data_IF_197693206615
#
_entry.id   IF_197693206615
#
_cell.length_a   1.000
_cell.length_b   1.000
_cell.length_c   1.000
_cell.angle_alpha   90.00
_cell.angle_beta   90.00
_cell.angle_gamma   90.00
#
_symmetry.space_group_name_H-M   'P 1'
#
loop_
_entity.id
_entity.type
_entity.pdbx_description
1 polymer ?
#
# COMPACT_ATOMS: atom_id res chain seq x y z
N UNK A 1 29.16 2.50 6.53
CA UNK A 1 28.35 2.85 7.71
C UNK A 1 27.30 3.04 7.70
N UNK A 2 26.73 3.75 6.48
CA UNK A 2 25.22 4.40 6.50
C UNK A 2 24.35 2.76 6.32
N UNK A 3 24.41 1.75 5.84
CA UNK A 3 24.02 0.54 5.58
C UNK A 3 23.07 0.22 6.69
N UNK A 4 23.51 0.17 7.71
CA UNK A 4 23.02 -0.65 8.74
C UNK A 4 21.96 0.71 9.50
N UNK A 5 22.30 1.91 9.46
CA UNK A 5 20.84 2.57 9.94
C UNK A 5 19.54 2.33 9.05
N UNK A 6 18.43 1.98 9.80
CA UNK A 6 17.09 2.24 8.69
C UNK A 6 17.01 0.73 8.26
N UNK A 7 18.11 -0.55 8.64
CA UNK A 7 17.63 -1.73 8.23
C UNK A 7 18.10 -1.17 6.62
N UNK A 8 19.09 -0.92 6.03
CA UNK A 8 19.15 -0.89 4.29
C UNK A 8 18.02 -0.22 3.71
N UNK A 9 17.58 0.78 4.04
CA UNK A 9 15.77 1.27 3.72
C UNK A 9 16.21 2.05 2.75
N UNK A 10 15.35 1.79 1.13
CA UNK A 10 15.78 1.59 0.04
C UNK A 10 14.50 1.91 -0.68
N UNK A 11 13.70 3.12 -1.03
CA UNK A 11 12.89 3.28 -2.53
C UNK A 11 13.66 3.08 -3.67
N UNK A 12 13.29 2.14 -4.23
CA UNK A 12 13.49 1.58 -5.86
C UNK A 12 12.26 1.47 -6.47
N UNK A 13 12.72 1.13 -7.86
CA UNK A 13 11.80 0.92 -8.93
C UNK A 13 11.46 -0.21 -9.68
N UNK A 14 10.93 -1.17 -10.24
CA UNK A 14 11.14 -2.61 -10.79
C UNK A 14 10.65 -1.82 -11.88
N UNK A 15 11.18 -2.42 -13.32
CA UNK A 15 10.42 -2.13 -14.41
C UNK A 15 10.18 -3.36 -15.09
N UNK A 16 9.01 -2.93 -15.32
CA UNK A 16 7.52 -4.06 -16.11
C UNK A 16 7.75 -4.02 -17.42
N UNK A 17 7.11 -4.73 -18.15
CA UNK A 17 7.31 -5.02 -19.84
C UNK A 17 6.53 -3.87 -20.13
N UNK A 18 5.23 -2.85 -19.94
CA UNK A 18 5.20 -1.81 -20.37
C UNK A 18 5.21 -0.32 -19.47
N UNK A 19 5.43 -0.48 -18.12
CA UNK A 19 5.48 0.23 -16.93
C UNK A 19 6.57 0.27 -16.08
N UNK A 20 6.48 1.04 -15.04
CA UNK A 20 7.34 0.64 -14.04
C UNK A 20 6.16 0.87 -12.40
N UNK A 21 7.02 0.34 -11.45
CA UNK A 21 6.16 0.24 -10.42
C UNK A 21 7.32 0.32 -9.07
N UNK A 22 6.92 1.35 -8.06
CA UNK A 22 8.30 1.79 -6.92
C UNK A 22 7.69 1.26 -5.86
N UNK A 23 8.73 0.12 -5.25
CA UNK A 23 8.86 -0.03 -4.05
C UNK A 23 9.49 0.18 -3.33
N UNK A 24 9.38 -0.50 -1.69
CA UNK A 24 10.64 -0.01 -0.87
C UNK A 24 10.83 -1.49 -0.35
N UNK A 25 12.43 -1.15 -0.30
CA UNK A 25 12.71 -2.34 0.48
C UNK A 25 13.60 -2.31 1.80
N UNK A 26 13.68 -3.29 2.71
CA UNK A 26 14.29 -3.49 4.00
C UNK A 26 14.69 -4.20 4.41
N UNK A 27 15.59 -4.54 5.47
CA UNK A 27 15.72 -5.95 6.08
C UNK A 27 17.10 -6.58 6.30
N UNK A 28 16.95 -7.06 7.44
CA UNK A 28 18.51 -7.73 7.28
C UNK A 28 18.32 -9.20 7.07
N UNK A 29 16.98 -9.91 7.12
CA UNK A 29 16.44 -11.25 6.91
C UNK A 29 16.72 -11.69 5.72
N UNK A 30 16.77 -13.15 5.36
CA UNK A 30 17.04 -13.59 3.97
C UNK A 30 15.39 -14.10 3.18
N UNK A 31 14.53 -14.39 3.98
CA UNK A 31 13.14 -14.70 3.46
C UNK A 31 12.26 -13.60 3.30
N UNK A 32 11.65 -13.43 2.37
CA UNK A 32 11.37 -12.08 1.54
C UNK A 32 9.53 -12.02 2.17
N UNK A 33 9.36 -10.64 2.63
CA UNK A 33 7.92 -10.53 3.19
C UNK A 33 7.69 -9.25 2.21
N UNK A 34 6.63 -9.53 1.38
CA UNK A 34 6.05 -8.57 0.38
C UNK A 34 4.71 -7.92 1.10
N UNK A 35 4.24 -6.94 0.93
CA UNK A 35 3.54 -5.98 1.94
C UNK A 35 3.16 -4.96 0.86
N UNK A 36 1.36 -5.20 0.66
CA UNK A 36 0.68 -5.01 -0.25
C UNK A 36 -0.08 -3.90 0.79
N UNK A 37 0.39 -2.61 0.23
CA UNK A 37 -0.52 -1.41 1.46
C UNK A 37 -2.26 -1.45 0.58
N UNK A 38 -2.97 -0.99 1.86
CA UNK A 38 -4.21 -0.52 0.97
C UNK A 38 -4.34 0.95 0.11
N UNK A 39 -5.83 1.40 0.18
CA UNK A 39 -6.03 2.04 -0.98
C UNK A 39 -5.41 3.95 -0.82
N UNK A 40 -5.19 4.02 0.44
CA UNK A 40 -3.67 5.15 1.01
C UNK A 40 -3.02 5.23 -0.30
N UNK A 41 -1.77 4.43 -1.01
CA UNK A 41 -1.04 3.94 -2.23
C UNK A 41 -1.57 5.09 -3.28
N UNK A 42 -3.07 5.25 -3.41
CA UNK A 42 -3.54 5.95 -4.49
C UNK A 42 -3.23 7.69 -4.26
N UNK A 43 -3.44 8.24 -2.56
CA UNK A 43 -3.29 9.57 -2.26
C UNK A 43 -1.96 9.56 -2.07
N UNK A 44 -1.08 9.29 -1.63
CA UNK A 44 0.29 8.81 -1.71
C UNK A 44 0.86 7.76 -1.61
N UNK A 45 1.14 7.01 -2.96
CA UNK A 45 2.29 6.57 -3.52
C UNK A 45 4.07 6.04 -2.85
N UNK A 46 3.67 4.65 -2.87
CA UNK A 46 5.00 4.08 -2.05
C UNK A 46 6.51 4.98 -3.14
N UNK A 47 6.97 5.87 -2.37
CA UNK A 47 7.93 6.72 -3.15
C UNK A 47 9.24 7.62 -2.37
N UNK A 48 10.41 7.72 -2.67
CA UNK A 48 11.35 8.51 -1.96
C UNK A 48 11.92 7.60 -0.54
N UNK A 49 13.22 8.10 -0.29
CA UNK A 49 14.10 7.61 0.59
C UNK A 49 13.18 8.09 1.89
N UNK A 50 12.83 9.15 1.78
CA UNK A 50 12.07 9.00 3.47
C UNK A 50 10.95 8.49 3.74
N UNK A 51 10.31 8.27 2.99
CA UNK A 51 9.39 7.38 3.19
C UNK A 51 9.93 6.02 3.63
N UNK A 52 10.89 5.36 3.02
CA UNK A 52 11.35 4.25 2.92
C UNK A 52 11.65 4.30 4.24
N UNK A 53 12.17 5.14 4.80
CA UNK A 53 12.89 4.91 6.48
C UNK A 53 11.87 5.45 7.51
N UNK A 54 10.54 6.02 7.25
CA UNK A 54 9.52 5.92 8.39
C UNK A 54 8.93 4.22 8.03
N UNK A 55 8.83 3.79 6.84
CA UNK A 55 8.17 2.41 6.59
C UNK A 55 9.13 1.18 7.54
N UNK A 56 10.77 1.16 7.61
CA UNK A 56 11.58 0.30 7.96
C UNK A 56 11.61 0.74 9.29
N UNK A 57 11.28 1.70 9.89
CA UNK A 57 10.89 1.94 11.30
C UNK A 57 9.88 1.25 12.06
N UNK A 58 8.57 1.80 11.57
CA UNK A 58 7.18 1.02 11.39
C UNK A 58 7.47 -0.09 11.44
N UNK A 59 7.78 -1.14 10.74
CA UNK A 59 8.25 -1.81 10.60
C UNK A 59 9.45 -2.75 10.97
N UNK A 60 9.73 -2.47 11.94
CA UNK A 60 11.34 -2.89 12.54
C UNK A 60 11.23 -4.23 13.24
N UNK A 61 10.10 -4.68 13.67
CA UNK A 61 10.15 -6.37 13.93
C UNK A 61 9.85 -6.93 12.83
N UNK A 62 9.41 -6.64 12.05
CA UNK A 62 9.82 -8.15 10.66
C UNK A 62 10.95 -7.52 10.24
N UNK A 63 11.41 -6.47 9.65
CA UNK A 63 13.02 -5.95 9.23
C UNK A 63 14.32 -7.34 9.89
N UNK A 64 13.89 -7.43 10.97
CA UNK A 64 15.06 -7.85 11.69
C UNK A 64 15.15 -9.57 11.68
N UNK A 65 13.94 -9.75 11.08
CA UNK A 65 13.68 -11.83 10.66
C UNK A 65 13.53 -11.62 8.72
N UNK A 66 12.70 -10.99 8.10
CA UNK A 66 12.69 -10.66 6.51
C UNK A 66 13.59 -9.43 6.23
N UNK A 67 13.65 -9.93 4.59
CA UNK A 67 13.55 -9.15 3.59
C UNK A 67 12.50 -8.30 3.39
N UNK A 68 12.15 -7.26 4.05
CA UNK A 68 10.60 -6.42 3.48
C UNK A 68 10.62 -5.77 2.11
N UNK A 69 9.69 -6.25 1.33
CA UNK A 69 9.04 -5.31 0.01
C UNK A 69 7.93 -4.82 0.54
N UNK A 70 7.80 -3.27 0.30
CA UNK A 70 6.37 -3.17 0.10
C UNK A 70 6.46 -2.05 -1.34
N UNK A 71 5.24 -3.20 -1.83
CA UNK A 71 5.04 -2.75 -3.49
C UNK A 71 3.88 -1.67 -3.29
N UNK A 72 4.16 -0.39 -4.30
CA UNK A 72 3.07 0.32 -4.74
C UNK A 72 1.67 -0.42 -5.82
N UNK A 73 1.20 0.34 -6.68
CA UNK A 73 0.52 0.12 -8.04
C UNK A 73 1.69 0.51 -8.53
N UNK A 74 1.04 -0.45 -9.99
CA UNK A 74 1.95 0.67 -10.94
C UNK A 74 1.60 2.00 -11.53
N UNK A 75 2.90 2.77 -12.18
CA UNK A 75 2.64 4.18 -12.42
C UNK A 75 1.51 4.58 -13.11
N UNK A 76 1.47 4.02 -13.82
CA UNK A 76 0.18 4.22 -14.61
C UNK A 76 -0.73 3.20 -14.90
N UNK A 77 -2.02 4.35 -14.62
CA UNK A 77 -3.16 3.06 -14.34
C UNK A 77 -4.32 2.94 -15.14
N UNK A 78 -4.95 2.20 -15.43
CA UNK A 78 -5.66 1.98 -16.79
C UNK A 78 -7.13 2.29 -15.91
N UNK A 79 -8.03 3.10 -16.60
CA UNK A 79 -9.58 2.52 -16.18
C UNK A 79 -10.30 1.48 -16.67
N UNK A 80 -11.27 1.27 -15.48
CA UNK A 80 -11.25 -0.43 -15.04
C UNK A 80 -10.84 -1.51 -14.44
N UNK A 81 -9.55 -0.89 -13.61
CA UNK A 81 -8.26 -1.35 -13.29
C UNK A 81 -8.35 -2.02 -11.72
N UNK A 82 -8.55 -3.40 -12.03
CA UNK A 82 -9.31 -4.41 -11.02
C UNK A 82 -8.93 -4.25 -9.83
N UNK A 83 -8.40 -5.15 -8.85
CA UNK A 83 -7.78 -6.04 -7.74
C UNK A 83 -7.50 -6.93 -7.76
N UNK A 84 -7.76 -7.80 -9.16
CA UNK A 84 -6.86 -8.83 -9.61
C UNK A 84 -6.26 -8.60 -10.93
N UNK A 85 -6.49 -7.58 -11.81
CA UNK A 85 -5.05 -6.66 -12.49
C UNK A 85 -4.13 -6.24 -11.68
N UNK A 86 -4.50 -5.70 -10.52
CA UNK A 86 -3.53 -5.46 -9.78
C UNK A 86 -2.73 -6.52 -9.15
N UNK A 87 -3.03 -7.78 -9.10
CA UNK A 87 -2.29 -8.81 -8.10
C UNK A 87 -1.35 -9.10 -9.38
N UNK A 88 -1.80 -10.04 -10.69
CA UNK A 88 -1.10 -9.86 -11.77
C UNK A 88 -0.24 -9.08 -12.07
N UNK A 89 -0.22 -7.76 -11.35
CA UNK A 89 0.90 -6.67 -11.91
C UNK A 89 1.61 -7.15 -10.17
N UNK A 90 1.36 -7.52 -8.94
CA UNK A 90 2.15 -7.99 -8.34
C UNK A 90 3.38 -9.31 -8.34
N UNK A 91 2.55 -10.00 -8.59
CA UNK A 91 3.23 -11.29 -9.70
C UNK A 91 4.32 -11.17 -10.39
N UNK A 92 4.31 -10.29 -11.28
CA UNK A 92 4.69 -9.90 -12.52
C UNK A 92 6.45 -9.36 -11.82
N UNK A 93 6.11 -8.23 -10.90
CA UNK A 93 7.03 -7.69 -9.96
C UNK A 93 7.78 -7.99 -9.44
N UNK A 94 7.23 -9.46 -8.46
CA UNK A 94 7.57 -10.65 -7.86
C UNK A 94 8.81 -11.31 -8.33
N UNK A 95 8.02 -11.12 -9.84
CA UNK A 95 9.07 -11.93 -11.30
C UNK A 95 10.25 -11.51 -11.61
N UNK A 96 10.06 -10.22 -12.19
CA UNK A 96 11.02 -8.99 -12.19
C UNK A 96 12.43 -9.39 -10.65
N UNK A 97 11.87 -9.34 -9.87
CA UNK A 97 13.13 -9.00 -8.78
C UNK A 97 13.64 -10.50 -8.24
N UNK A 98 13.09 -11.69 -9.09
CA UNK A 98 13.69 -12.64 -8.81
C UNK A 98 13.38 -13.45 -7.09
N UNK A 99 11.65 -12.95 -6.81
CA UNK A 99 11.24 -13.44 -5.57
C UNK A 99 10.72 -14.57 -5.88
N UNK A 100 10.81 -15.78 -5.92
CA UNK A 100 10.29 -17.02 -6.86
C UNK A 100 9.07 -17.24 -5.43
N UNK A 101 9.45 -16.92 -4.25
CA UNK A 101 8.16 -16.98 -3.21
C UNK A 101 8.40 -16.00 -1.97
N UNK A 102 7.14 -15.48 -1.47
CA UNK A 102 7.47 -15.04 -0.55
C UNK A 102 6.46 -15.41 0.69
N UNK A 103 6.16 -14.91 1.81
CA UNK A 103 5.24 -14.31 2.80
C UNK A 103 4.49 -13.22 2.46
N UNK A 104 3.50 -13.26 2.15
CA UNK A 104 2.50 -12.41 1.58
C UNK A 104 1.72 -11.08 2.69
N UNK A 105 1.49 -10.27 3.14
CA UNK A 105 1.05 -9.74 3.99
C UNK A 105 -0.03 -8.29 2.74
N UNK A 106 -1.25 -8.39 3.26
CA UNK A 106 -2.26 -7.83 2.40
C UNK A 106 -3.03 -6.88 3.85
N UNK A 107 -2.99 -5.61 3.19
CA UNK A 107 -3.81 -4.45 4.19
C UNK A 107 -5.37 -3.92 3.24
N UNK A 108 -6.09 -4.16 3.84
CA UNK A 108 -7.14 -3.32 3.74
C UNK A 108 -7.52 -3.67 1.73
N UNK A 109 -7.36 -2.75 0.75
CA UNK A 109 -7.32 -3.13 -0.20
C UNK A 109 -6.77 -3.89 -0.63
N UNK A 110 -5.31 -3.95 -0.09
CA UNK A 110 -3.81 -4.96 -0.65
C UNK A 110 -4.20 -6.17 -0.19
N UNK A 111 -5.55 -6.10 0.75
CA UNK A 111 -5.78 -8.02 1.41
C UNK A 111 -6.39 -8.64 0.41
N UNK A 112 -7.19 -7.59 -0.72
CA UNK A 112 -7.85 -8.20 -1.86
C UNK A 112 -7.04 -8.58 -2.85
N UNK A 113 -6.36 -7.60 -2.82
CA UNK A 113 -4.90 -8.16 -4.27
C UNK A 113 -4.13 -9.25 -3.38
N UNK A 114 -3.74 -9.35 -2.34
CA UNK A 114 -3.20 -10.51 -1.60
C UNK A 114 -3.99 -12.03 -1.99
N UNK A 115 -5.63 -11.88 -2.24
CA UNK A 115 -6.36 -13.00 -2.39
C UNK A 115 -6.11 -13.64 -3.83
N UNK A 116 -6.49 -12.72 -4.75
CA UNK A 116 -6.26 -12.58 -6.28
C UNK A 116 -5.02 -13.52 -5.94
N UNK A 117 -3.68 -13.09 -5.87
CA UNK A 117 -2.16 -13.11 -5.58
C UNK A 117 -1.83 -14.57 -5.09
N UNK A 118 -3.13 -14.87 -4.34
CA UNK A 118 -2.34 -16.40 -3.95
C UNK A 118 -3.66 -17.13 -4.33
N UNK A 119 -4.25 -16.93 -5.22
CA UNK A 119 -5.43 -17.94 -5.98
C UNK A 119 -4.61 -18.05 -7.43
N UNK A 120 -4.42 -16.90 -7.81
CA UNK A 120 -4.14 -17.26 -9.51
C UNK A 120 -2.45 -17.27 -9.43
N UNK A 121 -1.49 -17.24 -8.77
CA UNK A 121 -0.02 -17.39 -8.05
C UNK A 121 0.28 -18.16 -7.35
N UNK A 122 -0.44 -19.46 -6.79
CA UNK A 122 -0.10 -20.02 -5.44
C UNK A 122 1.60 -20.46 -5.25
N UNK A 123 2.48 -20.71 -6.14
CA UNK A 123 3.47 -20.76 -6.12
C UNK A 123 4.48 -19.79 -5.93
N UNK A 124 4.03 -18.10 -5.80
CA UNK A 124 4.39 -17.30 -5.22
C UNK A 124 4.52 -16.90 -3.72
N UNK A 125 3.19 -17.20 -3.31
CA UNK A 125 2.82 -17.16 -1.87
C UNK A 125 3.49 -18.39 -0.98
N UNK A 126 4.32 -18.43 -0.22
CA UNK A 126 4.76 -19.13 1.28
C UNK A 126 3.46 -19.47 2.05
N UNK A 127 2.97 -18.04 2.77
CA UNK A 127 2.01 -17.60 3.25
C UNK A 127 1.62 -16.20 3.51
N UNK A 128 0.11 -16.58 3.45
CA UNK A 128 -1.03 -15.33 3.38
C UNK A 128 -0.91 -14.61 4.65
N UNK A 129 -1.09 -13.71 5.12
CA UNK A 129 -1.73 -12.60 6.00
C UNK A 129 -2.73 -11.46 5.41
N UNK A 130 -3.94 -12.03 5.70
CA UNK A 130 -4.83 -10.92 5.38
C UNK A 130 -5.31 -10.02 6.87
N UNK A 131 -5.00 -8.27 7.02
CA UNK A 131 -5.64 -7.56 7.98
C UNK A 131 -6.24 -6.40 7.23
N UNK A 132 -7.54 -6.72 7.66
CA UNK A 132 -8.18 -5.28 7.96
C UNK A 132 -8.82 -5.22 6.55
N UNK A 133 -9.39 -6.14 6.10
CA UNK A 133 -9.62 -6.85 4.84
C UNK A 133 -10.97 -8.04 4.26
N UNK A 134 -11.07 -7.58 3.14
CA UNK A 134 -12.86 -8.49 2.67
C UNK A 134 -12.63 -9.43 1.70
N UNK A 135 -13.25 -10.24 1.51
CA UNK A 135 -13.32 -11.02 0.11
C UNK A 135 -14.10 -10.47 -0.93
N UNK A 136 -14.44 -9.89 -0.70
CA UNK A 136 -15.50 -8.63 -1.48
C UNK A 136 -16.40 -7.77 -1.57
N UNK A 137 -16.73 -6.44 -1.66
CA UNK A 137 -17.54 -5.54 -1.47
C UNK A 137 -18.38 -5.74 -0.27
N UNK A 138 -19.42 -5.07 0.63
CA UNK A 138 -20.25 -4.88 1.28
C UNK A 138 -21.01 -3.81 1.28
N UNK A 139 -22.11 -3.43 1.95
CA UNK A 139 -23.06 -1.88 1.76
C UNK A 139 -21.78 -1.23 2.78
N UNK A 140 -21.57 -1.23 3.51
CA UNK A 140 -20.54 -0.72 4.70
C UNK A 140 -18.80 -0.05 3.70
N UNK A 141 -18.56 -1.07 3.14
CA UNK A 141 -17.11 -0.62 2.78
C UNK A 141 -18.01 0.46 1.49
N UNK A 142 -19.04 -0.57 0.90
CA UNK A 142 -19.52 0.46 -0.77
C UNK A 142 -19.71 1.97 -0.19
N UNK A 143 -20.27 2.35 1.21
CA UNK A 143 -20.67 3.92 1.46
C UNK A 143 -19.94 4.26 1.35
N UNK A 144 -18.74 3.94 2.26
CA UNK A 144 -17.33 4.44 2.56
C UNK A 144 -16.74 4.82 2.02
N UNK A 145 -16.23 3.95 0.72
CA UNK A 145 -15.65 4.18 -0.53
C UNK A 145 -16.35 5.40 -1.15
N UNK A 146 -17.59 5.09 -1.45
CA UNK A 146 -18.23 6.02 -1.99
C UNK A 146 -17.75 7.02 -1.71
N UNK A 147 -18.19 7.67 -0.21
CA UNK A 147 -17.98 8.80 0.38
C UNK A 147 -16.56 9.46 0.11
N UNK A 148 -15.50 8.45 0.01
CA UNK A 148 -14.28 8.95 -0.14
C UNK A 148 -13.81 9.49 -1.65
N UNK A 149 -14.65 8.79 -2.58
CA UNK A 149 -14.21 9.17 -3.87
C UNK A 149 -15.49 10.32 -3.50
N UNK A 150 -16.29 10.68 -3.86
CA UNK A 150 -16.86 11.92 -3.94
C UNK A 150 -16.04 12.99 -2.97
N UNK A 151 -15.26 12.90 -1.96
CA UNK A 151 -14.59 14.12 -1.49
C UNK A 151 -13.13 14.51 -1.91
N UNK A 152 -12.70 12.72 -2.84
CA UNK A 152 -11.72 13.76 -3.79
C UNK A 152 -12.17 13.93 -5.09
N UNK A 153 -13.33 13.52 -5.74
CA UNK A 153 -13.57 14.56 -6.62
C UNK A 153 -14.05 16.14 -6.56
N UNK A 154 -14.16 16.34 -5.36
CA UNK A 154 -14.79 17.58 -4.95
C UNK A 154 -13.36 18.39 -4.29
N UNK A 155 -12.13 17.75 -4.36
CA UNK A 155 -11.08 17.83 -4.14
C UNK A 155 -10.87 18.62 -2.68
N UNK A 156 -11.97 17.29 -1.75
CA UNK A 156 -11.82 18.01 -0.53
C UNK A 156 -10.56 16.87 0.41
N UNK A 157 -9.16 17.00 0.09
CA UNK A 157 -8.24 16.18 0.52
C UNK A 157 -8.08 16.05 2.10
N UNK A 158 -8.34 17.38 2.62
CA UNK A 158 -8.24 17.81 4.20
C UNK A 158 -9.69 16.70 4.35
N UNK A 159 -10.57 16.74 4.31
CA UNK A 159 -11.91 15.97 4.33
C UNK A 159 -11.92 14.07 4.92
N UNK A 160 -11.20 13.81 3.01
CA UNK A 160 -10.97 12.56 3.28
C UNK A 160 -10.28 11.94 3.94
N UNK A 161 -9.08 12.65 4.17
CA UNK A 161 -7.88 12.46 5.02
C UNK A 161 -8.10 12.45 6.67
N UNK A 162 -8.93 13.28 7.11
CA UNK A 162 -9.84 13.59 8.41
C UNK A 162 -10.94 11.56 8.45
N UNK A 163 -11.15 11.66 7.61
CA UNK A 163 -12.76 10.89 7.53
C UNK A 163 -11.68 9.30 7.38
N UNK A 164 -10.67 9.11 6.23
CA UNK A 164 -10.03 7.86 6.17
C UNK A 164 -9.16 7.65 7.71
N UNK A 165 -9.01 8.56 8.49
CA UNK A 165 -8.50 8.30 9.72
C UNK A 165 -9.00 7.76 11.26
N UNK A 166 -10.65 8.57 10.88
CA UNK A 166 -11.97 8.44 12.16
C UNK A 166 -12.45 6.79 11.78
N UNK A 167 -12.26 6.81 10.17
CA UNK A 167 -12.73 5.01 10.18
C UNK A 167 -12.00 3.97 10.16
N UNK A 168 -10.57 4.14 10.88
CA UNK A 168 -9.38 3.51 10.47
C UNK A 168 -9.31 3.11 11.94
N UNK A 169 -8.73 4.11 13.35
CA UNK A 169 -8.44 3.69 13.99
C UNK A 169 -9.59 4.29 15.29
N UNK A 170 -9.48 3.94 16.49
CA UNK A 170 -10.28 3.73 17.42
C UNK A 170 -10.15 5.35 18.02
N UNK A 171 -11.33 5.54 18.62
CA UNK A 171 -11.75 6.80 19.37
C UNK A 171 -10.30 7.62 20.10
N UNK A 172 -9.77 6.68 20.66
CA UNK A 172 -8.87 6.94 21.93
C UNK A 172 -7.39 7.25 21.47
N UNK A 173 -7.34 6.67 20.14
CA UNK A 173 -6.16 6.90 19.42
C UNK A 173 -5.85 8.00 18.88
N UNK A 174 -7.17 8.05 18.20
CA UNK A 174 -7.50 9.80 17.62
C UNK A 174 -7.49 10.76 18.42
N UNK A 175 -7.59 10.82 19.76
CA UNK A 175 -7.60 11.73 20.82
C UNK A 175 -6.55 12.61 20.95
N UNK A 176 -5.48 11.49 20.77
CA UNK A 176 -3.70 12.14 20.60
C UNK A 176 -3.28 12.93 19.48
N UNK A 177 -4.02 12.75 18.17
CA UNK A 177 -3.58 13.04 16.61
C UNK A 177 -4.92 13.88 15.98
N UNK A 178 -5.85 14.11 16.71
CA UNK A 178 -7.12 15.30 16.55
C UNK A 178 -6.48 16.91 16.67
N UNK A 179 -4.84 16.86 16.94
CA UNK A 179 -4.76 18.18 17.39
C UNK A 179 -3.90 18.56 15.88
N UNK A 180 -3.75 17.30 15.15
CA UNK A 180 -2.39 17.18 14.10
C UNK A 180 -3.39 17.94 12.29
N UNK A 181 -5.06 17.66 13.03
CA UNK A 181 -5.75 17.40 11.61
C UNK A 181 -6.05 19.14 10.80
N UNK A 182 -5.69 20.07 11.70
CA UNK A 182 -5.75 21.32 10.76
C UNK A 182 -4.26 21.54 9.51
N UNK A 183 -3.05 20.39 9.96
CA UNK A 183 -2.41 20.35 9.47
C UNK A 183 -2.08 19.18 8.05
N UNK A 184 -2.91 18.28 8.25
CA UNK A 184 -3.12 17.08 7.08
C UNK A 184 -3.84 18.06 6.12
N UNK A 185 -4.71 18.72 5.70
CA UNK A 185 -4.67 19.69 4.40
C UNK A 185 -4.18 19.84 3.96
N UNK A 186 -2.67 19.74 3.94
CA UNK A 186 -1.45 21.17 3.64
C UNK A 186 0.02 20.21 2.94
N UNK A 187 -0.13 19.12 3.91
CA UNK A 187 0.57 17.64 4.05
C UNK A 187 0.43 16.64 3.00
N UNK A 188 1.14 16.39 1.87
CA UNK A 188 1.09 15.30 0.85
C UNK A 188 0.10 15.45 0.08
N UNK A 189 -0.56 16.55 -0.04
CA UNK A 189 -1.78 16.00 -1.24
C UNK A 189 -1.45 16.25 -2.09
N UNK A 190 -1.92 15.06 -3.04
CA UNK A 190 -1.61 15.01 -4.43
C UNK A 190 -1.64 15.98 -5.30
N UNK A 191 -1.34 15.94 -6.39
CA UNK A 191 -1.61 16.69 -7.69
C UNK A 191 -2.94 16.57 -8.04
N UNK A 192 -4.08 15.44 -8.36
CA UNK A 192 -4.79 15.33 -8.65
C UNK A 192 -5.40 13.69 -7.80
N UNK A 193 -6.78 13.85 -8.18
CA UNK A 193 -6.73 12.17 -7.00
C UNK A 193 -7.38 11.02 -8.19
N UNK A 194 -6.58 11.29 -9.46
CA UNK A 194 -6.85 10.15 -10.48
C UNK A 194 -6.61 8.52 -10.41
N UNK A 195 -5.40 8.67 -9.74
CA UNK A 195 -4.36 8.04 -9.32
C UNK A 195 -5.91 6.73 -8.02
N UNK A 196 -6.46 7.47 -7.42
CA UNK A 196 -7.03 7.27 -6.29
C UNK A 196 -8.67 6.70 -6.09
N UNK A 197 -9.08 7.80 -7.44
CA UNK A 197 -10.10 7.35 -7.81
C UNK A 197 -10.26 6.07 -8.66
N UNK A 198 -9.51 5.59 -9.83
CA UNK A 198 -9.12 4.38 -10.53
C UNK A 198 -8.86 3.17 -9.38
N UNK A 199 -8.08 3.34 -8.44
CA UNK A 199 -8.08 2.32 -7.38
C UNK A 199 -9.11 2.04 -6.13
N UNK A 200 -10.39 2.91 -6.61
CA UNK A 200 -10.99 2.83 -5.77
C UNK A 200 -12.41 2.60 -6.48
N UNK A 201 -12.50 2.25 -7.71
CA UNK A 201 -13.65 1.65 -8.57
C UNK A 201 -13.47 -0.15 -8.56
#
# INVERSE_FOLDING_TARGET
RGEIMFYGARCCKAVLDNDTMNYIMFGKGTKPLVILPGLGDGLAPVHGQLQAVIFAINYKKFAEQFKVYIFSRKNSLKENYSTRDMAEDQAEVMKTLGISKAYVMGVSQGGMIAQYLAVDHPELVEKLVLAVTLPGPNETMQKTINGWKKMAEEGQYKNLMIDTAENSYSAEYLKKYRVFYPILGRIGKPKDFERFLIQAD
#
